data_IF_505835897291
#
_entry.id   IF_505835897291
#
_cell.length_a   1.000
_cell.length_b   1.000
_cell.length_c   1.000
_cell.angle_alpha   90.00
_cell.angle_beta   90.00
_cell.angle_gamma   90.00
#
_symmetry.space_group_name_H-M   'P 1'
#
loop_
_entity.id
_entity.type
_entity.pdbx_description
1 polymer ?
#
# COMPACT_ATOMS: atom_id res chain seq x y z
N UNK A 1 -7.45 13.89 10.23
CA UNK A 1 -8.11 14.30 9.30
C UNK A 1 -7.26 15.38 8.61
N UNK A 2 -7.93 15.70 7.02
CA UNK A 2 -7.21 16.29 6.71
C UNK A 2 -7.63 18.00 5.77
N UNK A 3 -6.69 18.59 5.82
CA UNK A 3 -7.51 19.78 5.22
C UNK A 3 -7.71 20.39 3.62
N UNK A 4 -8.98 20.33 3.31
CA UNK A 4 -9.17 20.21 1.48
C UNK A 4 -8.42 20.69 1.02
N UNK A 5 -7.80 21.55 1.34
CA UNK A 5 -6.99 22.45 0.24
C UNK A 5 -5.82 21.83 0.27
N UNK A 6 -5.01 21.13 1.23
CA UNK A 6 -4.04 19.71 0.63
C UNK A 6 -4.41 18.85 -0.31
N UNK A 7 -5.70 18.04 0.10
CA UNK A 7 -6.36 17.12 -1.31
C UNK A 7 -5.91 18.18 -3.07
N UNK A 8 -6.32 19.12 -2.70
CA UNK A 8 -6.53 20.38 -3.86
C UNK A 8 -5.40 20.40 -4.71
N UNK A 9 -4.18 20.56 -3.78
CA UNK A 9 -2.82 20.78 -3.92
C UNK A 9 -2.13 19.53 -4.50
N UNK A 10 -2.12 18.56 -3.56
CA UNK A 10 -1.77 16.89 -4.18
C UNK A 10 -2.73 15.83 -4.82
N UNK A 11 -3.94 16.28 -5.45
CA UNK A 11 -4.95 15.68 -5.82
C UNK A 11 -5.16 14.80 -4.99
N UNK A 12 -6.09 13.87 -5.40
CA UNK A 12 -7.00 12.53 -4.99
C UNK A 12 -6.11 10.96 -4.87
N UNK A 13 -6.58 10.44 -4.86
CA UNK A 13 -6.04 8.85 -4.97
C UNK A 13 -5.99 8.48 -6.61
N UNK A 14 -4.71 7.91 -6.64
CA UNK A 14 -3.97 7.56 -8.30
C UNK A 14 -5.11 6.35 -8.33
N UNK A 15 -5.35 6.11 -9.83
CA UNK A 15 -6.34 4.99 -10.03
C UNK A 15 -5.69 3.76 -10.31
N UNK A 16 -4.32 4.05 -10.41
CA UNK A 16 -3.20 2.89 -10.48
C UNK A 16 -3.93 1.75 -9.56
N UNK A 17 -3.98 2.69 -8.06
CA UNK A 17 -4.38 1.13 -7.24
C UNK A 17 -5.59 0.84 -6.70
N UNK A 18 -6.26 0.86 -7.86
CA UNK A 18 -7.73 0.74 -7.81
C UNK A 18 -8.08 -0.88 -7.65
N UNK A 19 -8.29 -1.06 -6.71
CA UNK A 19 -8.40 -2.49 -5.98
C UNK A 19 -7.18 -3.51 -5.61
N UNK A 20 -6.42 -2.65 -6.02
CA UNK A 20 -4.22 -2.61 -4.98
C UNK A 20 -4.21 -2.62 -4.56
N UNK A 21 -3.16 -2.45 -3.49
CA UNK A 21 -2.71 -2.24 -2.26
C UNK A 21 -1.68 -0.89 -2.44
N UNK A 22 -1.55 0.07 -1.14
CA UNK A 22 -0.88 1.34 -1.35
C UNK A 22 -1.49 2.56 -1.88
N UNK A 23 -2.92 2.65 -2.32
CA UNK A 23 -3.20 3.54 -2.65
C UNK A 23 -3.37 5.22 -1.77
N UNK A 24 -3.03 4.68 0.24
CA UNK A 24 -2.74 5.95 1.37
C UNK A 24 -1.67 6.21 1.52
N UNK A 25 -0.15 4.88 0.69
CA UNK A 25 0.84 5.36 0.47
C UNK A 25 1.31 6.04 -0.67
N UNK A 26 0.89 6.14 -1.70
CA UNK A 26 0.95 7.17 -2.72
C UNK A 26 0.44 8.48 -2.32
N UNK A 27 -0.79 8.64 -2.00
CA UNK A 27 -1.30 10.16 -1.23
C UNK A 27 -0.62 10.59 -0.22
N UNK A 28 -0.25 9.52 0.53
CA UNK A 28 0.66 10.24 1.72
C UNK A 28 1.80 10.74 1.38
N UNK A 29 2.39 9.87 0.47
CA UNK A 29 4.06 10.65 -0.45
C UNK A 29 3.62 12.01 -1.28
N UNK A 30 2.53 12.15 -1.66
CA UNK A 30 2.28 13.25 -2.44
C UNK A 30 1.74 14.39 -1.21
N UNK A 31 1.54 14.19 -0.62
CA UNK A 31 1.40 15.24 0.39
C UNK A 31 2.40 15.96 1.23
N UNK A 32 3.16 14.60 1.62
CA UNK A 32 4.56 15.33 1.87
C UNK A 32 5.49 15.84 1.43
N UNK A 33 5.74 15.61 -0.13
CA UNK A 33 6.20 16.10 -1.26
C UNK A 33 5.38 17.55 -0.99
N UNK A 34 4.50 17.71 -1.30
CA UNK A 34 3.73 19.10 -1.45
C UNK A 34 4.09 19.98 -0.32
N UNK A 35 4.73 19.31 0.67
CA UNK A 35 5.17 20.41 1.92
C UNK A 35 4.37 20.17 2.90
N UNK A 36 2.70 19.56 3.20
CA UNK A 36 1.71 19.35 3.98
C UNK A 36 2.93 19.20 5.25
N UNK A 37 2.25 20.10 6.79
CA UNK A 37 2.65 19.36 7.69
C UNK A 37 1.40 18.10 8.18
N UNK A 38 2.57 17.22 8.81
CA UNK A 38 1.52 15.71 9.75
C UNK A 38 2.08 16.28 11.04
N UNK A 39 0.65 16.16 11.44
CA UNK A 39 0.83 16.13 13.25
C UNK A 39 0.29 14.91 13.72
N UNK A 40 0.65 13.99 14.39
CA UNK A 40 0.29 13.12 15.58
C UNK A 40 0.10 13.37 16.64
N UNK A 41 -0.93 13.53 16.94
CA UNK A 41 -2.18 14.24 18.37
C UNK A 41 -2.32 12.89 19.19
N UNK A 42 -1.56 12.51 20.33
CA UNK A 42 -2.16 11.29 21.11
C UNK A 42 -2.77 11.31 21.70
N UNK A 43 -3.33 12.95 22.48
CA UNK A 43 -4.77 13.15 22.86
C UNK A 43 -6.14 12.43 21.85
N UNK A 44 -5.69 12.26 20.66
CA UNK A 44 -6.54 11.81 19.56
C UNK A 44 -7.12 10.50 19.80
N UNK A 45 -8.14 9.58 20.38
CA UNK A 45 -8.19 8.51 19.87
C UNK A 45 -9.61 8.43 18.78
N UNK A 46 -9.56 7.06 18.18
CA UNK A 46 -10.32 6.93 16.96
C UNK A 46 -10.59 5.50 17.37
N UNK A 47 -11.87 4.57 17.63
CA UNK A 47 -12.34 3.13 17.25
C UNK A 47 -11.97 3.51 15.79
N UNK A 48 -11.07 2.18 15.27
CA UNK A 48 -11.48 1.46 14.29
C UNK A 48 -11.63 0.23 14.41
N UNK A 49 -13.16 -0.54 13.78
CA UNK A 49 -13.79 -1.48 13.51
C UNK A 49 -13.07 -2.38 12.56
N UNK A 50 -12.33 -3.32 12.59
CA UNK A 50 -11.83 -3.71 12.03
C UNK A 50 -12.89 -4.89 11.02
N UNK A 51 -13.01 -4.64 9.84
CA UNK A 51 -14.24 -5.36 8.98
C UNK A 51 -13.78 -7.20 8.61
N UNK A 52 -14.56 -8.19 8.85
CA UNK A 52 -14.05 -9.52 8.35
C UNK A 52 -13.82 -9.20 6.92
N UNK A 53 -14.71 -8.58 6.17
CA UNK A 53 -14.88 -8.66 4.54
C UNK A 53 -14.77 -7.78 3.97
N UNK A 54 -14.78 -7.17 2.95
CA UNK A 54 -14.80 -6.38 1.95
C UNK A 54 -13.34 -5.42 1.57
N UNK A 55 -13.27 -4.35 1.08
CA UNK A 55 -11.92 -4.03 0.13
C UNK A 55 -10.58 -5.09 -0.18
N UNK A 56 -9.27 -4.53 0.35
CA UNK A 56 -8.36 -5.55 -0.09
C UNK A 56 -8.69 -6.91 -0.34
N UNK A 57 -9.42 -7.26 1.19
CA UNK A 57 -9.62 -9.02 1.42
C UNK A 57 -10.55 -9.47 -0.03
N UNK A 58 -11.56 -8.52 -0.51
CA UNK A 58 -11.79 -9.30 -1.50
C UNK A 58 -11.37 -9.44 -3.17
N UNK A 59 -10.51 -8.88 -3.04
CA UNK A 59 -9.88 -8.37 -4.14
C UNK A 59 -8.39 -9.31 -4.04
N UNK A 60 -8.19 -10.01 -2.79
CA UNK A 60 -7.35 -10.82 -2.26
C UNK A 60 -6.11 -9.93 -2.74
N UNK A 61 -5.81 -9.14 -2.59
CA UNK A 61 -4.38 -7.89 -2.73
C UNK A 61 -3.69 -8.01 -1.32
N UNK A 62 -4.43 -8.28 -0.28
CA UNK A 62 -4.07 -8.38 1.03
C UNK A 62 -3.83 -9.98 1.58
N UNK A 63 -3.79 -10.67 1.13
CA UNK A 63 -3.80 -12.15 1.26
C UNK A 63 -3.15 -12.78 2.21
N UNK A 64 -1.38 -12.43 1.90
CA UNK A 64 -0.61 -12.71 3.15
C UNK A 64 -0.02 -11.45 3.51
N UNK A 65 -0.09 -11.50 4.74
CA UNK A 65 0.52 -10.76 5.35
C UNK A 65 2.25 -10.71 6.02
N UNK A 66 3.06 -9.59 6.23
CA UNK A 66 4.77 -10.26 7.12
C UNK A 66 4.52 -10.88 8.08
N UNK A 67 3.50 -10.56 9.59
CA UNK A 67 3.32 -11.31 10.28
C UNK A 67 2.91 -12.86 9.87
N UNK A 68 1.92 -12.93 9.11
CA UNK A 68 1.14 -14.40 8.53
C UNK A 68 2.63 -15.46 7.92
N UNK A 69 3.26 -14.86 6.85
CA UNK A 69 4.34 -15.30 6.70
C UNK A 69 5.70 -16.32 7.34
N UNK A 70 5.99 -14.77 8.84
CA UNK A 70 6.61 -15.32 10.06
C UNK A 70 6.36 -17.02 10.30
N UNK A 71 4.32 -16.55 10.65
CA UNK A 71 4.14 -17.29 11.23
C UNK A 71 3.75 -18.77 10.74
N UNK A 72 4.17 -19.04 9.40
CA UNK A 72 3.56 -20.52 8.47
C UNK A 72 4.40 -20.57 7.09
N UNK A 73 5.26 -21.73 7.35
CA UNK A 73 5.55 -22.32 6.70
C UNK A 73 5.99 -22.26 5.05
N UNK A 74 4.52 -22.72 4.21
CA UNK A 74 4.37 -22.12 3.01
C UNK A 74 3.67 -20.58 2.41
N UNK A 75 3.75 -19.67 3.63
CA UNK A 75 3.63 -18.35 3.14
C UNK A 75 4.61 -17.78 2.84
N UNK A 76 4.05 -16.51 1.67
CA UNK A 76 5.75 -15.70 1.36
C UNK A 76 4.75 -14.47 1.20
N UNK A 77 5.21 -13.33 2.19
CA UNK A 77 4.87 -11.58 1.81
C UNK A 77 5.94 -10.55 0.71
N UNK A 78 5.33 -11.39 -0.35
CA UNK A 78 5.92 -10.84 -1.46
C UNK A 78 5.57 -9.32 -2.27
N UNK A 79 6.27 -8.26 -2.50
CA UNK A 79 5.41 -7.35 -3.13
C UNK A 79 4.50 -7.60 -4.10
N UNK A 80 3.53 -6.63 -4.64
CA UNK A 80 2.28 -6.45 -5.43
C UNK A 80 2.77 -5.61 -6.42
N UNK A 81 2.24 -5.50 -7.43
CA UNK A 81 2.68 -4.90 -8.48
C UNK A 81 2.43 -3.45 -8.46
N UNK A 82 1.81 -2.90 -7.78
CA UNK A 82 1.25 -1.46 -7.19
C UNK A 82 2.13 -1.28 -6.06
N UNK A 83 2.46 -2.05 -5.57
CA UNK A 83 3.90 -1.49 -4.15
C UNK A 83 4.75 -1.73 -4.63
N UNK A 84 4.95 -2.18 -5.84
CA UNK A 84 6.40 -1.93 -6.92
C UNK A 84 6.39 -0.63 -7.62
N UNK A 85 5.39 -0.67 -8.05
CA UNK A 85 4.47 0.82 -8.93
C UNK A 85 5.25 2.26 -8.02
N UNK A 86 4.84 2.21 -6.68
CA UNK A 86 4.93 3.49 -5.69
C UNK A 86 6.20 3.21 -5.60
N UNK A 87 7.01 2.17 -5.52
CA UNK A 87 8.68 2.35 -5.73
C UNK A 87 9.08 3.10 -6.49
N UNK A 88 8.83 2.60 -7.77
CA UNK A 88 8.99 3.33 -9.04
C UNK A 88 8.99 4.81 -9.68
N UNK A 89 7.81 5.07 -8.42
CA UNK A 89 7.29 6.87 -8.71
C UNK A 89 8.10 7.28 -7.65
N UNK A 90 8.80 7.03 -6.24
CA UNK A 90 9.43 7.73 -6.09
C UNK A 90 10.65 7.49 -4.81
N UNK A 91 11.33 6.56 -5.86
CA UNK A 91 12.54 5.92 -5.00
C UNK A 91 13.28 5.88 -6.69
N UNK A 92 14.93 5.55 -6.30
CA UNK A 92 15.81 5.50 -7.20
C UNK A 92 15.62 3.53 -7.64
N UNK A 93 15.74 3.36 -8.73
CA UNK A 93 15.72 1.57 -9.47
C UNK A 93 16.74 1.33 -8.36
N UNK A 94 17.50 1.62 -7.86
CA UNK A 94 18.35 0.84 -6.58
C UNK A 94 17.84 0.84 -5.33
N UNK A 95 17.03 0.96 -4.88
CA UNK A 95 16.00 1.58 -3.58
C UNK A 95 15.01 0.47 -3.66
N UNK A 96 14.29 0.69 -4.94
CA UNK A 96 13.59 -0.22 -5.72
C UNK A 96 13.72 -1.88 -5.56
N UNK A 97 15.38 -2.20 -6.15
CA UNK A 97 15.57 -3.51 -6.51
C UNK A 97 16.61 -3.96 -4.48
N UNK A 98 16.79 -3.13 -3.97
CA UNK A 98 17.32 -2.92 -2.82
C UNK A 98 15.70 -4.08 -1.60
N UNK A 99 14.43 -2.92 -2.01
CA UNK A 99 13.26 -3.56 -1.61
C UNK A 99 13.03 -4.48 -1.69
N UNK A 100 13.17 -4.92 -3.00
CA UNK A 100 12.58 -6.28 -3.58
C UNK A 100 13.29 -7.05 -2.92
N UNK A 101 14.78 -7.18 -3.17
CA UNK A 101 15.85 -8.16 -2.49
C UNK A 101 15.32 -8.21 -1.18
N UNK A 102 14.83 -7.27 -0.12
CA UNK A 102 15.00 -7.37 1.33
C UNK A 102 13.27 -8.43 1.56
N UNK A 103 12.55 -8.17 0.38
CA UNK A 103 11.17 -8.97 0.22
C UNK A 103 11.75 -10.19 -0.01
N UNK A 104 12.60 -10.80 -0.97
CA UNK A 104 12.92 -12.13 -1.13
C UNK A 104 13.98 -12.78 -0.11
N UNK A 105 14.85 -12.31 0.50
CA UNK A 105 15.44 -13.04 1.93
C UNK A 105 14.70 -12.73 2.89
N UNK A 106 13.47 -11.83 3.25
CA UNK A 106 12.68 -11.72 4.23
C UNK A 106 11.85 -13.03 3.75
N UNK A 107 11.68 -13.96 2.54
CA UNK A 107 10.87 -15.05 2.85
C UNK A 107 11.01 -16.10 3.51
N UNK A 108 12.71 -16.44 3.96
CA UNK A 108 13.44 -17.51 4.49
C UNK A 108 13.33 -17.25 5.91
N UNK A 109 13.03 -16.11 6.46
CA UNK A 109 12.67 -15.63 7.84
C UNK A 109 11.25 -16.30 8.70
N UNK A 110 11.60 -16.74 9.60
CA UNK A 110 10.01 -17.27 10.73
C UNK A 110 10.19 -17.25 12.17
N UNK A 111 9.61 -16.88 12.69
CA UNK A 111 9.43 -16.87 14.18
C UNK A 111 9.34 -18.53 14.67
N UNK A 112 10.08 -19.05 16.06
CA UNK A 112 9.75 -19.85 16.53
C UNK A 112 11.35 -20.42 16.85
N UNK A 113 11.46 -21.27 16.82
CA UNK A 113 12.61 -22.88 17.47
C UNK A 113 13.69 -22.70 16.24
N UNK A 114 14.90 -22.94 16.61
CA UNK A 114 16.25 -23.24 15.85
C UNK A 114 15.37 -24.57 14.48
N UNK A 115 14.26 -25.48 15.11
CA UNK A 115 14.27 -26.36 13.40
C UNK A 115 13.31 -25.52 12.76
N UNK A 116 12.43 -25.02 13.30
CA UNK A 116 11.47 -24.36 12.61
C UNK A 116 12.05 -23.37 11.78
N UNK A 117 12.75 -22.37 12.39
CA UNK A 117 13.77 -21.37 11.52
C UNK A 117 14.19 -22.36 10.49
N UNK A 118 15.16 -23.33 10.66
CA UNK A 118 15.73 -24.25 9.60
C UNK A 118 14.88 -24.85 8.15
N UNK A 119 13.78 -25.32 8.61
CA UNK A 119 12.75 -25.67 8.26
C UNK A 119 12.40 -24.72 7.20
N UNK A 120 11.92 -23.32 7.66
CA UNK A 120 11.33 -22.38 6.46
C UNK A 120 12.34 -21.82 5.92
N UNK A 121 13.68 -22.15 6.16
CA UNK A 121 14.56 -21.76 4.90
C UNK A 121 14.96 -23.04 3.88
N UNK A 122 15.04 -24.14 4.09
CA UNK A 122 14.62 -25.34 3.52
C UNK A 122 13.55 -25.37 2.36
N UNK A 123 12.38 -25.09 3.11
CA UNK A 123 11.09 -24.72 2.04
C UNK A 123 10.96 -23.90 1.48
N UNK A 124 11.49 -22.07 1.76
CA UNK A 124 12.04 -20.76 1.05
C UNK A 124 12.82 -21.51 -0.13
N UNK A 125 13.77 -22.03 0.32
CA UNK A 125 15.07 -22.68 -1.37
C UNK A 125 14.26 -23.55 -1.72
N UNK A 126 13.76 -24.79 -1.91
CA UNK A 126 12.86 -25.09 -2.71
C UNK A 126 11.85 -24.12 -3.85
N UNK A 127 11.23 -23.20 -3.06
CA UNK A 127 9.97 -22.07 -3.44
C UNK A 127 11.04 -20.78 -4.20
N UNK A 128 12.54 -20.70 -4.08
CA UNK A 128 12.91 -19.48 -4.55
C UNK A 128 12.67 -19.27 -5.68
N UNK A 129 12.71 -20.37 -6.97
CA UNK A 129 12.74 -19.92 -8.42
C UNK A 129 11.36 -19.49 -8.77
N UNK A 130 10.01 -20.15 -8.26
CA UNK A 130 8.64 -19.55 -7.93
C UNK A 130 8.42 -17.97 -7.52
N UNK A 131 9.54 -17.98 -6.54
CA UNK A 131 9.51 -16.50 -6.07
C UNK A 131 10.01 -15.72 -6.72
N UNK A 132 11.17 -15.55 -7.65
CA UNK A 132 11.58 -14.85 -8.50
C UNK A 132 10.71 -14.56 -10.06
N UNK A 133 9.93 -16.04 -10.19
CA UNK A 133 9.00 -15.60 -11.01
C UNK A 133 7.91 -14.99 -11.01
N UNK A 134 7.39 -14.95 -9.50
CA UNK A 134 6.34 -13.97 -9.42
C UNK A 134 6.78 -12.35 -9.14
N UNK A 135 8.30 -12.29 -8.42
CA UNK A 135 8.53 -11.04 -8.41
C UNK A 135 8.45 -9.99 -10.12
N UNK A 136 9.30 -11.45 -11.08
CA UNK A 136 9.67 -10.60 -12.36
C UNK A 136 8.40 -10.22 -13.18
N UNK A 137 7.14 -11.07 -12.87
CA UNK A 137 6.03 -10.89 -13.53
C UNK A 137 5.06 -9.51 -13.00
N UNK A 138 5.69 -9.60 -11.03
CA UNK A 138 4.69 -8.44 -10.89
C UNK A 138 5.56 -7.16 -10.89
N UNK A 139 6.90 -7.03 -11.70
CA UNK A 139 7.78 -6.21 -11.84
C UNK A 139 7.30 -5.55 -13.55
N UNK A 140 7.35 -6.77 -14.60
CA UNK A 140 6.50 -6.51 -15.45
C UNK A 140 5.22 -5.67 -15.46
N UNK A 141 4.34 -6.26 -14.80
CA UNK A 141 2.92 -5.42 -14.69
C UNK A 141 2.86 -3.87 -13.85
N UNK A 142 4.36 -3.51 -12.86
CA UNK A 142 4.49 -2.36 -12.17
C UNK A 142 4.77 -1.50 -13.59
N UNK A 143 5.78 -2.01 -14.47
CA UNK A 143 6.10 -1.06 -15.44
C UNK A 143 5.13 -0.69 -16.50
N UNK A 144 4.31 -1.34 -16.50
CA UNK A 144 3.30 -1.07 -17.50
C UNK A 144 2.48 -0.28 -16.84
N UNK A 145 2.00 -0.36 -15.47
CA UNK A 145 1.48 0.74 -14.86
C UNK A 145 2.15 2.62 -14.54
N UNK A 146 3.15 2.31 -15.34
CA UNK A 146 3.69 3.59 -15.31
C UNK A 146 3.58 4.50 -16.45
N UNK A 147 3.25 3.44 -17.73
CA UNK A 147 2.63 4.01 -18.65
C UNK A 147 1.73 4.85 -19.03
N UNK A 148 0.74 4.14 -18.30
CA UNK A 148 -0.65 4.45 -18.20
C UNK A 148 -0.76 5.65 -17.22
N UNK A 149 -0.20 5.62 -15.81
CA UNK A 149 -0.64 6.16 -14.78
C UNK A 149 0.79 7.31 -14.44
N UNK A 150 0.27 8.10 -13.53
CA UNK A 150 -0.93 8.44 -12.36
C UNK A 150 -2.21 9.17 -13.21
N UNK A 151 -2.74 8.38 -12.77
CA UNK A 151 -4.32 9.24 -12.87
C UNK A 151 -4.98 9.55 -11.78
N UNK A 152 -4.76 10.86 -11.31
CA UNK A 152 -5.23 11.65 -10.27
C UNK A 152 -6.00 12.45 -10.41
N UNK A 153 -7.57 12.08 -10.00
CA UNK A 153 -8.55 13.25 -9.89
C UNK A 153 -8.25 14.54 -9.25
N UNK A 154 -8.44 15.49 -9.75
CA UNK A 154 -8.63 17.12 -8.99
C UNK A 154 -9.81 17.30 -8.19
N UNK A 155 -9.74 17.36 -6.82
CA UNK A 155 -10.72 17.63 -6.01
C UNK A 155 -11.66 18.72 -6.45
N UNK A 156 -12.86 18.64 -6.87
CA UNK A 156 -14.06 19.79 -7.38
C UNK A 156 -13.94 20.82 -6.23
N UNK A 157 -14.41 22.05 -7.25
CA UNK A 157 -14.69 22.80 -6.55
C UNK A 157 -15.92 22.78 -5.67
N UNK A 158 -15.37 23.53 -4.12
CA UNK A 158 -17.20 23.25 -3.83
C UNK A 158 -18.06 23.61 -4.16
N UNK A 159 -19.76 23.14 -4.40
CA UNK A 159 -20.83 23.87 -4.65
C UNK A 159 -20.85 25.01 -3.62
N UNK A 160 -21.03 26.48 -3.95
CA UNK A 160 -21.56 26.98 -3.31
C UNK A 160 -22.84 26.89 -2.52
N UNK A 161 -22.90 26.41 -1.23
CA UNK A 161 -23.98 26.08 -0.51
C UNK A 161 -24.70 27.26 -0.43
N UNK A 162 -25.81 27.11 -1.14
CA UNK A 162 -27.03 28.09 -1.25
C UNK A 162 -27.29 28.32 0.74
N UNK A 163 -27.07 29.13 1.25
CA UNK A 163 -27.40 29.14 2.54
C UNK A 163 -28.87 28.68 2.55
N UNK A 164 -28.46 27.58 3.58
CA UNK A 164 -29.78 26.87 4.65
C UNK A 164 -30.61 27.55 5.07
N UNK A 165 -31.92 27.86 4.25
CA UNK A 165 -32.47 28.78 4.88
C UNK A 165 -33.28 28.41 6.35
N UNK A 166 -33.05 28.72 7.26
CA UNK A 166 -33.48 28.82 9.03
C UNK A 166 -34.77 29.09 8.66
N UNK A 167 -35.58 27.59 8.28
CA UNK A 167 -37.15 27.13 7.86
C UNK A 167 -37.46 27.66 9.64
N UNK A 168 -37.81 28.51 9.87
CA UNK A 168 -39.25 28.74 11.29
C UNK A 168 -38.66 28.58 12.63
N UNK A 169 -37.60 28.89 13.42
CA UNK A 169 -38.03 29.51 15.09
C UNK A 169 -38.72 30.62 14.90
N UNK A 170 -40.32 30.35 15.14
CA UNK A 170 -41.43 31.13 15.41
C UNK A 170 -42.00 29.88 16.82
#
# INVERSE_FOLDING_TARGET
>A
MIRREVLRRSGLFDLAYNRGQRADGDLGMRVYLSGALMVLNPGISVLHHHAPVGGLRRHKARTVTYAASRKRLMHRNLPTPTEIYLGNRYFSEMQVREMIWLRVLGTFSSWGGRFRKATKICVSAILLPHTLGVIRKNWKKATSLLDEFPQIPELPPQPRMRPVALAGAR
#
